data_IF_435913975227
#
_entry.id   IF_435913975227
#
_cell.length_a   1.000
_cell.length_b   1.000
_cell.length_c   1.000
_cell.angle_alpha   90.00
_cell.angle_beta   90.00
_cell.angle_gamma   90.00
#
_symmetry.space_group_name_H-M   'P 1'
#
loop_
_entity.id
_entity.type
_entity.pdbx_description
1 polymer ?
#
# COMPACT_ATOMS: atom_id res chain seq x y z
N UNK A 1 -42.03 46.71 -8.99
CA UNK A 1 -40.18 47.17 -7.84
C UNK A 1 -40.60 46.51 -6.55
N UNK A 2 -40.68 45.45 -6.35
CA UNK A 2 -40.33 44.94 -4.85
C UNK A 2 -39.71 43.27 -5.18
N UNK A 3 -38.30 43.07 -5.40
CA UNK A 3 -37.87 42.11 -5.57
C UNK A 3 -36.58 42.45 -4.85
N UNK A 4 -35.87 43.14 -4.04
CA UNK A 4 -34.82 43.91 -3.47
C UNK A 4 -34.48 42.73 -1.97
N UNK A 5 -35.57 42.72 -1.10
CA UNK A 5 -35.34 42.87 0.25
C UNK A 5 -35.12 41.19 0.76
N UNK A 6 -35.78 40.52 0.21
CA UNK A 6 -35.92 38.94 0.47
C UNK A 6 -34.58 37.74 0.20
N UNK A 7 -33.44 38.45 -0.26
CA UNK A 7 -32.19 37.95 -0.70
C UNK A 7 -31.11 38.36 0.28
N UNK A 8 -31.02 39.16 0.93
CA UNK A 8 -30.67 39.75 1.77
C UNK A 8 -30.87 39.08 3.26
N UNK A 9 -31.79 39.31 3.60
CA UNK A 9 -32.24 38.23 5.00
C UNK A 9 -31.80 37.49 5.20
N UNK A 10 -31.47 36.45 4.25
CA UNK A 10 -31.48 34.69 4.21
C UNK A 10 -29.92 34.40 4.38
N UNK A 11 -28.90 35.60 3.35
CA UNK A 11 -27.68 35.43 3.53
C UNK A 11 -26.69 35.78 4.95
N UNK A 12 -27.81 36.73 5.56
CA UNK A 12 -27.66 37.03 6.91
C UNK A 12 -27.58 36.00 8.00
N UNK A 13 -28.82 35.62 7.83
CA UNK A 13 -28.77 34.15 9.18
C UNK A 13 -28.12 33.41 8.40
N UNK A 14 -27.70 32.68 7.45
CA UNK A 14 -26.98 31.58 6.83
C UNK A 14 -25.97 32.09 7.80
N UNK A 15 -25.00 33.32 7.53
CA UNK A 15 -23.86 33.60 7.66
C UNK A 15 -23.83 33.61 9.90
N UNK A 16 -24.52 34.09 10.06
CA UNK A 16 -24.55 33.85 11.69
C UNK A 16 -25.02 32.17 12.23
N UNK A 17 -26.15 31.52 11.62
CA UNK A 17 -25.57 30.20 12.10
C UNK A 17 -24.02 29.41 11.86
N UNK A 18 -23.40 29.73 10.50
CA UNK A 18 -22.02 29.12 10.13
C UNK A 18 -21.55 29.87 11.50
N UNK A 19 -21.26 31.19 11.85
CA UNK A 19 -20.55 31.39 13.02
C UNK A 19 -20.61 31.30 14.50
N UNK A 20 -21.73 30.95 14.28
CA UNK A 20 -22.37 29.99 15.57
C UNK A 20 -21.67 28.56 15.69
N UNK A 21 -22.02 27.71 15.16
CA UNK A 21 -21.61 26.70 14.55
C UNK A 21 -20.33 26.17 14.66
N UNK A 22 -19.14 27.47 14.30
CA UNK A 22 -17.77 27.21 14.48
C UNK A 22 -17.54 27.90 16.20
N UNK A 23 -18.15 28.44 16.41
CA UNK A 23 -17.99 28.91 18.33
C UNK A 23 -17.99 27.92 19.08
N UNK A 24 -19.07 26.98 18.72
CA UNK A 24 -19.53 25.78 19.51
C UNK A 24 -18.61 25.00 19.55
N UNK A 25 -18.42 24.53 18.36
CA UNK A 25 -16.83 23.64 18.53
C UNK A 25 -15.37 23.99 18.68
N UNK A 26 -15.02 25.07 18.74
CA UNK A 26 -13.74 25.80 19.50
C UNK A 26 -14.01 25.72 20.79
N UNK A 27 -15.10 25.87 21.17
CA UNK A 27 -15.62 25.98 22.57
C UNK A 27 -15.69 24.39 22.87
N UNK A 28 -15.88 23.28 22.56
CA UNK A 28 -15.66 21.56 22.88
C UNK A 28 -14.09 21.30 22.48
N UNK A 29 -13.72 21.66 21.54
CA UNK A 29 -12.58 21.30 21.72
C UNK A 29 -11.43 21.90 22.83
N UNK A 30 -11.34 23.11 23.33
CA UNK A 30 -11.37 23.30 24.16
C UNK A 30 -11.33 23.02 25.91
N UNK A 31 -12.62 22.41 26.13
CA UNK A 31 -12.95 21.09 26.93
C UNK A 31 -12.81 20.12 26.99
N UNK A 32 -12.43 20.06 26.39
CA UNK A 32 -12.02 18.52 25.38
C UNK A 32 -10.17 18.29 26.08
N UNK A 33 -9.58 19.27 25.44
CA UNK A 33 -8.22 19.83 26.35
C UNK A 33 -7.95 20.25 27.60
N UNK A 34 -9.12 20.66 27.91
CA UNK A 34 -9.00 21.05 30.11
C UNK A 34 -9.04 19.39 30.48
N UNK A 35 -10.01 18.48 29.95
CA UNK A 35 -10.42 17.69 30.61
C UNK A 35 -9.17 16.70 30.14
N UNK A 36 -8.46 16.60 29.03
CA UNK A 36 -6.98 15.94 29.04
C UNK A 36 -6.16 16.40 29.96
N UNK A 37 -6.21 17.85 30.23
CA UNK A 37 -5.04 18.20 31.26
C UNK A 37 -5.76 17.76 32.60
N UNK A 38 -6.82 17.85 33.15
CA UNK A 38 -6.81 17.27 34.21
C UNK A 38 -6.83 15.76 34.49
N UNK A 39 -6.21 15.37 33.79
CA UNK A 39 -6.74 13.77 33.80
C UNK A 39 -5.14 13.09 33.85
N UNK A 40 -3.81 14.27 33.48
CA UNK A 40 -2.51 13.85 33.70
C UNK A 40 -2.59 14.49 35.13
N UNK A 41 -3.28 15.57 35.81
CA UNK A 41 -2.34 16.09 37.46
C UNK A 41 -2.80 15.08 38.09
N UNK A 42 -3.49 13.81 38.28
CA UNK A 42 -4.34 13.15 38.82
C UNK A 42 -3.24 11.81 39.02
N UNK A 43 -2.39 11.64 38.49
CA UNK A 43 -0.91 10.41 38.58
C UNK A 43 0.24 10.81 39.13
N UNK A 44 0.06 12.10 39.77
CA UNK A 44 1.76 12.10 40.63
C UNK A 44 1.67 11.79 42.33
N UNK A 45 1.12 11.05 42.45
CA UNK A 45 1.19 10.39 43.74
C UNK A 45 1.26 9.54 44.19
N UNK A 46 1.82 7.83 44.16
CA UNK A 46 1.79 6.84 44.84
C UNK A 46 2.88 5.95 44.78
N UNK A 47 4.01 5.92 45.76
CA UNK A 47 5.06 5.25 45.85
C UNK A 47 6.11 4.32 45.09
N UNK A 48 7.38 4.73 44.81
CA UNK A 48 8.24 3.47 44.10
C UNK A 48 8.17 2.40 44.90
N UNK A 49 7.59 1.68 44.05
CA UNK A 49 8.16 0.32 44.26
C UNK A 49 8.85 -0.09 42.83
N UNK A 50 10.15 -0.59 43.04
CA UNK A 50 11.19 -1.01 41.85
C UNK A 50 10.54 -2.43 41.47
N UNK A 51 9.42 -2.17 40.04
CA UNK A 51 9.24 -3.53 39.18
C UNK A 51 10.31 -3.21 38.04
N UNK A 52 11.46 -4.11 38.16
CA UNK A 52 12.08 -3.98 36.68
C UNK A 52 11.33 -4.54 35.99
N UNK A 53 11.00 -3.82 34.78
CA UNK A 53 10.34 -3.76 33.80
C UNK A 53 11.15 -4.24 32.70
N UNK A 54 11.93 -5.74 32.48
CA UNK A 54 12.14 -6.49 31.33
C UNK A 54 12.02 -5.55 30.10
N UNK A 55 12.53 -4.75 29.95
CA UNK A 55 12.55 -3.88 28.48
C UNK A 55 13.03 -5.24 27.66
N UNK A 56 11.45 -5.54 27.44
CA UNK A 56 11.97 -6.80 25.83
C UNK A 56 12.23 -6.31 24.86
N UNK A 57 13.68 -6.03 24.60
CA UNK A 57 14.20 -5.57 23.33
C UNK A 57 13.26 -6.86 22.23
N UNK A 58 12.21 -6.35 21.89
CA UNK A 58 11.63 -6.84 20.49
C UNK A 58 13.17 -6.81 19.25
N UNK A 59 13.56 -8.30 19.09
CA UNK A 59 14.73 -8.27 18.33
C UNK A 59 14.13 -8.04 17.40
N UNK A 60 15.11 -7.43 16.09
CA UNK A 60 14.70 -6.98 14.75
C UNK A 60 14.85 -8.42 13.87
N UNK A 61 13.18 -8.71 13.12
CA UNK A 61 13.37 -9.28 12.60
C UNK A 61 14.40 -9.49 11.45
N UNK A 62 14.99 -10.92 11.32
CA UNK A 62 16.29 -11.18 10.32
C UNK A 62 15.55 -10.88 8.78
N UNK A 63 16.44 -10.11 7.74
CA UNK A 63 16.24 -9.77 6.17
C UNK A 63 15.62 -11.00 5.29
N UNK A 64 15.70 -11.75 6.12
CA UNK A 64 15.01 -13.15 5.26
C UNK A 64 13.45 -13.75 6.01
N UNK A 65 13.29 -13.44 6.92
CA UNK A 65 11.86 -13.35 7.54
C UNK A 65 10.78 -12.76 6.84
N UNK A 66 9.38 -13.51 6.88
CA UNK A 66 8.25 -12.78 6.34
C UNK A 66 7.78 -11.98 7.29
N UNK A 67 7.70 -10.83 6.94
CA UNK A 67 7.18 -9.96 7.69
C UNK A 67 5.45 -9.02 6.78
N UNK A 68 4.78 -8.70 7.66
CA UNK A 68 3.39 -7.78 7.18
C UNK A 68 4.06 -6.35 6.72
N UNK A 69 3.39 -6.13 5.28
CA UNK A 69 4.13 -4.65 4.62
C UNK A 69 3.58 -3.78 5.69
N UNK A 70 2.61 -3.84 5.96
CA UNK A 70 1.41 -2.27 6.59
C UNK A 70 1.96 -2.57 8.48
N UNK A 71 2.89 -3.47 8.79
CA UNK A 71 3.55 -2.87 9.99
C UNK A 71 4.68 -1.98 10.11
N UNK A 72 4.91 -2.24 8.75
CA UNK A 72 6.48 -1.46 8.52
C UNK A 72 6.26 -0.01 7.80
N UNK A 73 5.36 -0.05 6.80
CA UNK A 73 4.85 0.83 5.70
C UNK A 73 3.40 1.19 6.24
N UNK A 74 2.88 2.19 6.53
CA UNK A 74 1.28 1.52 7.07
C UNK A 74 0.62 2.71 5.96
N UNK A 75 0.89 3.77 5.68
CA UNK A 75 0.54 4.43 4.62
C UNK A 75 0.70 3.87 3.12
N UNK A 76 1.05 2.43 2.95
CA UNK A 76 1.11 2.02 2.01
C UNK A 76 -0.18 1.42 1.15
N UNK A 77 -0.79 0.79 0.11
CA UNK A 77 -2.32 0.44 -0.31
C UNK A 77 -2.09 -0.48 -0.39
N UNK A 78 -3.06 -1.73 -0.04
CA UNK A 78 -3.01 -2.71 -0.59
C UNK A 78 -4.36 -3.54 -0.94
N UNK A 79 -4.62 -3.77 -1.99
CA UNK A 79 -5.13 -4.14 -3.10
C UNK A 79 -5.10 -5.23 -3.67
N UNK A 80 -4.78 -6.54 -2.83
CA UNK A 80 -4.55 -7.95 -3.34
C UNK A 80 -5.68 -8.35 -4.30
N UNK A 81 -5.05 -8.40 -5.19
CA UNK A 81 -6.11 -8.56 -6.77
C UNK A 81 -6.77 -10.27 -6.70
N UNK A 82 -5.73 -11.40 -6.53
CA UNK A 82 -5.74 -12.25 -6.10
C UNK A 82 -6.95 -12.97 -4.86
N UNK A 83 -7.17 -11.92 -3.33
CA UNK A 83 -8.21 -12.06 -2.65
C UNK A 83 -9.57 -11.48 -2.90
N UNK A 84 -9.36 -11.65 -4.37
CA UNK A 84 -11.21 -10.98 -5.20
C UNK A 84 -11.30 -11.81 -6.41
N UNK A 85 -12.16 -11.52 -6.98
CA UNK A 85 -12.53 -12.12 -8.29
C UNK A 85 -12.28 -10.51 -9.13
N UNK A 86 -11.71 -10.26 -8.64
CA UNK A 86 -11.66 -8.70 -9.64
C UNK A 86 -9.73 -9.26 -10.29
N UNK A 87 -9.76 -9.47 -10.97
CA UNK A 87 -8.43 -10.77 -11.32
C UNK A 87 -8.36 -11.70 -12.51
N UNK A 88 -7.40 -11.58 -13.28
CA UNK A 88 -8.06 -12.18 -14.75
C UNK A 88 -8.22 -13.39 -14.98
N UNK A 89 -8.43 -14.37 -13.96
CA UNK A 89 -9.13 -15.44 -14.19
C UNK A 89 -10.13 -15.87 -13.00
N UNK A 90 -10.99 -14.03 -12.52
CA UNK A 90 -12.42 -14.51 -12.50
C UNK A 90 -12.73 -15.31 -11.47
N UNK A 91 -10.92 -15.29 -10.80
CA UNK A 91 -11.52 -16.64 -8.93
C UNK A 91 -10.70 -16.03 -7.99
N UNK A 92 -11.58 -16.18 -7.03
CA UNK A 92 -10.57 -16.06 -5.44
C UNK A 92 -9.37 -17.12 -5.68
N UNK A 93 -8.15 -16.39 -5.61
CA UNK A 93 -7.22 -17.40 -5.35
C UNK A 93 -6.54 -17.31 -4.12
N UNK A 94 -6.37 -16.29 -3.58
CA UNK A 94 -6.20 -16.04 -1.79
C UNK A 94 -7.13 -15.96 -0.95
N UNK A 95 -6.89 -16.60 0.19
CA UNK A 95 -8.01 -16.68 1.64
C UNK A 95 -7.87 -16.14 2.45
N UNK A 96 -6.28 -15.00 2.18
CA UNK A 96 -6.06 -13.80 3.29
C UNK A 96 -5.81 -12.25 2.70
N UNK A 97 -5.91 -11.33 2.96
CA UNK A 97 -6.06 -9.96 2.73
C UNK A 97 -4.72 -9.06 3.02
N UNK A 98 -4.12 -9.88 3.92
CA UNK A 98 -2.49 -9.05 4.32
C UNK A 98 -1.48 -9.45 3.64
N UNK A 99 -0.80 -8.67 3.10
CA UNK A 99 0.45 -7.96 1.86
C UNK A 99 1.44 -8.71 2.88
N UNK A 100 2.57 -10.33 2.53
CA UNK A 100 3.62 -10.14 3.32
C UNK A 100 5.37 -9.45 2.05
N UNK A 101 6.15 -10.02 2.59
CA UNK A 101 7.67 -9.98 1.85
C UNK A 101 8.41 -10.20 3.09
N UNK A 102 9.78 -10.74 2.48
CA UNK A 102 11.12 -10.78 3.31
C UNK A 102 11.41 -9.22 4.02
N UNK A 103 11.74 -9.08 5.27
CA UNK A 103 11.96 -7.92 5.79
C UNK A 103 13.24 -7.10 5.19
N UNK A 104 14.02 -7.68 4.52
CA UNK A 104 14.94 -7.22 3.75
C UNK A 104 14.00 -6.73 2.42
N UNK A 105 13.12 -6.97 1.83
CA UNK A 105 12.82 -6.26 0.53
C UNK A 105 11.60 -5.64 1.29
N UNK A 106 11.23 -5.34 2.39
CA UNK A 106 10.17 -4.20 3.36
C UNK A 106 11.08 -3.08 3.69
N UNK A 107 11.96 -3.50 3.81
CA UNK A 107 13.01 -1.88 4.08
C UNK A 107 13.09 -1.23 2.75
N UNK A 108 13.46 -1.78 1.87
CA UNK A 108 13.76 -1.31 0.78
C UNK A 108 12.45 -0.79 -0.31
N UNK A 109 11.59 -1.24 -0.03
CA UNK A 109 10.03 -0.81 -0.30
C UNK A 109 9.76 0.48 0.63
N UNK A 110 10.16 0.24 1.65
CA UNK A 110 9.71 1.29 2.95
C UNK A 110 10.60 2.86 1.92
N UNK A 111 11.69 2.64 1.67
CA UNK A 111 12.54 3.78 1.25
C UNK A 111 12.26 4.01 -0.27
N UNK A 112 11.68 3.23 -1.19
CA UNK A 112 10.46 3.79 -2.09
C UNK A 112 9.34 4.25 -1.80
N UNK A 113 8.83 4.28 -1.04
CA UNK A 113 7.44 4.75 -0.51
C UNK A 113 7.61 6.27 -0.21
N UNK A 114 8.76 6.49 0.42
CA UNK A 114 8.81 7.80 0.75
C UNK A 114 9.79 8.43 0.19
N UNK A 115 9.99 8.26 -1.41
CA UNK A 115 10.57 8.76 -2.55
C UNK A 115 9.23 9.20 -3.15
N UNK A 116 8.09 8.25 -3.14
CA UNK A 116 7.26 8.29 -4.34
C UNK A 116 6.23 9.40 -3.51
N UNK A 117 5.94 9.25 -1.73
CA UNK A 117 5.63 10.46 -0.95
C UNK A 117 5.49 12.09 -1.34
N UNK A 118 7.17 11.75 -1.26
CA UNK A 118 7.81 12.96 -2.34
C UNK A 118 7.73 13.86 -3.56
N UNK A 119 7.19 12.73 -4.17
CA UNK A 119 6.57 13.18 -5.30
C UNK A 119 5.02 13.36 -5.58
N UNK A 120 4.35 12.79 -4.48
CA UNK A 120 2.67 13.28 -4.32
C UNK A 120 1.80 11.70 -4.03
N UNK A 121 2.93 10.47 -4.54
CA UNK A 121 1.97 9.33 -4.34
C UNK A 121 2.46 8.71 -3.75
N UNK A 122 1.42 7.31 -2.93
CA UNK A 122 1.79 6.09 -2.19
C UNK A 122 1.62 4.94 -3.60
N UNK A 123 2.37 3.85 -2.96
CA UNK A 123 2.16 2.72 -3.34
C UNK A 123 1.41 2.08 -3.11
N UNK A 124 0.82 1.31 -4.50
CA UNK A 124 -0.41 0.32 -4.09
C UNK A 124 0.41 -1.29 -4.73
N UNK A 125 0.18 -2.39 -3.46
CA UNK A 125 0.05 -3.23 -4.23
C UNK A 125 -1.04 -4.22 -4.31
N UNK A 126 -0.43 -5.09 -5.59
CA UNK A 126 -1.79 -5.80 -6.25
C UNK A 126 -1.07 -7.37 -6.01
N UNK A 127 0.09 -7.70 -5.85
CA UNK A 127 0.43 -8.93 -5.37
C UNK A 127 1.89 -8.84 -4.63
N UNK A 128 1.94 -9.23 -3.69
CA UNK A 128 3.33 -10.07 -2.55
C UNK A 128 3.95 -11.46 -2.89
N UNK A 129 3.89 -11.95 -1.43
CA UNK A 129 4.14 -13.11 -1.38
C UNK A 129 3.06 -13.94 -1.38
N UNK A 130 3.43 -15.36 -2.51
CA UNK A 130 2.55 -15.58 -3.19
C UNK A 130 2.79 -17.41 -2.39
N UNK A 131 1.81 -17.94 -1.36
CA UNK A 131 2.23 -19.10 -1.12
C UNK A 131 2.05 -20.00 -1.94
N UNK A 132 3.00 -21.16 -1.89
CA UNK A 132 2.72 -21.97 -3.09
C UNK A 132 1.78 -22.92 -3.43
N UNK A 133 0.83 -23.10 -2.32
CA UNK A 133 -0.29 -23.27 -2.46
C UNK A 133 -1.96 -22.81 -3.02
N UNK A 134 -1.19 -21.51 -3.36
CA UNK A 134 -1.54 -20.22 -3.44
C UNK A 134 -1.35 -20.47 -5.71
N UNK A 135 0.05 -20.71 -5.73
CA UNK A 135 0.33 -20.74 -7.18
C UNK A 135 -0.21 -22.20 -7.76
N UNK A 136 -0.20 -23.25 -6.84
CA UNK A 136 -0.96 -24.52 -7.51
C UNK A 136 -2.59 -24.03 -8.18
N UNK A 137 -2.81 -23.62 -6.95
CA UNK A 137 -4.47 -22.74 -7.40
C UNK A 137 -4.62 -22.31 -8.38
N UNK A 138 -3.80 -21.28 -8.49
CA UNK A 138 -3.91 -20.35 -9.96
C UNK A 138 -3.51 -20.89 -11.19
N UNK A 139 -2.88 -21.80 -11.44
CA UNK A 139 -2.10 -22.84 -12.41
C UNK A 139 -3.12 -23.89 -12.58
N UNK A 140 -4.09 -24.11 -11.58
CA UNK A 140 -5.18 -25.37 -11.54
C UNK A 140 -5.92 -24.19 -12.79
N UNK A 141 -6.21 -22.94 -12.24
CA UNK A 141 -7.39 -22.18 -12.83
C UNK A 141 -6.96 -21.86 -14.48
N UNK A 142 -5.51 -21.61 -14.52
CA UNK A 142 -5.19 -21.06 -15.50
C UNK A 142 -3.85 -22.00 -16.10
N UNK A 143 -3.69 -23.54 -16.43
CA UNK A 143 -3.21 -24.20 -16.74
C UNK A 143 -1.84 -23.53 -17.97
N UNK A 144 -1.61 -22.36 -17.99
CA UNK A 144 -1.13 -21.61 -19.51
C UNK A 144 0.56 -20.96 -18.59
N UNK A 145 1.26 -21.81 -19.39
CA UNK A 145 2.50 -21.12 -18.79
C UNK A 145 3.05 -19.56 -19.66
N UNK A 146 2.45 -19.14 -20.31
CA UNK A 146 2.41 -18.07 -20.67
C UNK A 146 1.89 -17.12 -19.78
N UNK A 147 0.91 -17.18 -19.19
CA UNK A 147 0.03 -15.80 -17.70
C UNK A 147 0.67 -16.68 -16.38
N UNK A 148 0.92 -17.92 -16.41
CA UNK A 148 1.30 -18.25 -14.81
C UNK A 148 2.76 -19.34 -15.17
N UNK A 149 2.98 -19.32 -13.88
CA UNK A 149 4.25 -20.27 -13.74
C UNK A 149 3.85 -21.70 -13.16
N UNK A 150 4.56 -22.49 -13.94
CA UNK A 150 4.56 -23.80 -13.86
C UNK A 150 4.99 -23.90 -12.65
N UNK A 151 4.07 -24.57 -11.04
CA UNK A 151 4.61 -24.89 -10.44
C UNK A 151 5.35 -26.26 -9.69
N UNK A 152 5.55 -27.14 -11.14
CA UNK A 152 5.80 -27.89 -11.26
C UNK A 152 7.48 -28.13 -11.84
N UNK A 153 8.22 -26.64 -11.97
CA UNK A 153 8.74 -25.86 -12.16
C UNK A 153 9.61 -25.14 -10.30
N UNK A 154 9.37 -25.93 -9.62
CA UNK A 154 9.60 -25.42 -8.20
C UNK A 154 8.83 -23.62 -7.73
N UNK A 155 9.58 -23.23 -6.30
CA UNK A 155 9.13 -22.29 -6.51
C UNK A 155 9.53 -20.96 -6.68
N UNK A 156 9.33 -19.64 -7.35
CA UNK A 156 9.87 -18.41 -8.05
C UNK A 156 9.55 -17.16 -7.66
N UNK A 157 9.46 -16.06 -7.81
CA UNK A 157 9.40 -15.02 -8.41
C UNK A 157 8.63 -14.63 -6.32
N UNK A 158 7.32 -14.36 -6.86
CA UNK A 158 6.27 -14.50 -5.70
C UNK A 158 6.32 -15.10 -4.54
N UNK A 159 6.90 -16.51 -4.82
CA UNK A 159 6.71 -17.39 -3.91
C UNK A 159 7.79 -17.39 -3.00
N UNK A 160 9.13 -16.33 -3.51
CA UNK A 160 10.26 -16.02 -2.74
C UNK A 160 10.34 -15.36 -1.87
N UNK A 161 9.01 -14.38 -1.98
CA UNK A 161 8.92 -13.24 -0.93
C UNK A 161 9.55 -11.81 -1.44
N UNK A 162 10.41 -11.73 -2.86
CA UNK A 162 11.08 -10.65 -2.78
C UNK A 162 10.26 -9.88 -3.98
N UNK A 163 9.16 -10.39 -4.91
CA UNK A 163 8.43 -9.73 -5.62
C UNK A 163 7.13 -9.62 -5.07
N UNK A 164 7.10 -8.34 -5.91
CA UNK A 164 6.02 -6.96 -5.93
C UNK A 164 5.75 -6.47 -6.90
N UNK A 165 3.92 -7.10 -7.69
CA UNK A 165 2.88 -6.26 -8.23
C UNK A 165 2.31 -4.92 -7.57
N UNK A 166 3.22 -4.42 -8.01
CA UNK A 166 2.87 -2.76 -7.85
C UNK A 166 2.18 -1.46 -9.23
N UNK A 167 1.19 -0.65 -8.40
CA UNK A 167 1.22 0.56 -9.35
C UNK A 167 1.32 1.79 -8.10
N UNK A 168 0.99 3.49 -8.36
CA UNK A 168 0.82 4.32 -7.50
C UNK A 168 -0.28 4.95 -7.76
N UNK A 169 -0.87 5.31 -6.70
CA UNK A 169 -1.91 6.05 -6.41
C UNK A 169 -1.55 7.83 -5.94
N UNK A 170 -2.66 8.55 -6.29
CA UNK A 170 -2.14 9.61 -5.91
C UNK A 170 -2.50 9.86 -4.06
N UNK A 171 -2.56 11.18 -3.53
CA UNK A 171 -2.57 10.99 -2.08
C UNK A 171 -4.26 11.02 -1.88
N UNK A 172 -4.79 11.45 -2.60
CA UNK A 172 -6.57 11.29 -2.69
C UNK A 172 -6.61 9.91 -2.90
N UNK A 173 -6.27 8.82 -3.29
CA UNK A 173 -6.32 7.68 -3.29
C UNK A 173 -6.90 6.97 -5.17
N UNK A 174 -6.53 7.91 -5.62
CA UNK A 174 -6.88 7.86 -7.56
C UNK A 174 -6.05 7.38 -7.61
N UNK A 175 -6.52 6.64 -9.08
CA UNK A 175 -5.43 6.06 -9.99
C UNK A 175 -4.50 6.50 -10.58
N UNK A 176 -2.92 6.41 -10.99
CA UNK A 176 -2.24 7.56 -11.76
C UNK A 176 -2.42 6.31 -12.90
N UNK A 177 -2.37 7.20 -14.46
CA UNK A 177 -2.39 6.79 -15.96
C UNK A 177 -0.92 5.75 -15.82
N UNK A 178 -1.34 4.19 -15.96
CA UNK A 178 -0.14 3.08 -16.26
C UNK A 178 -0.73 3.08 -18.05
N UNK A 179 0.34 2.09 -18.35
CA UNK A 179 0.60 1.53 -19.53
C UNK A 179 -0.53 0.89 -19.93
N UNK A 180 -1.38 -0.14 -18.96
CA UNK A 180 -2.06 -1.19 -19.10
C UNK A 180 -2.48 -1.49 -17.83
N UNK A 181 -3.67 -2.36 -17.27
CA UNK A 181 -4.10 -3.07 -16.05
C UNK A 181 -3.27 -4.00 -15.84
N UNK A 182 -3.35 -3.91 -14.73
CA UNK A 182 -2.85 -5.57 -13.90
C UNK A 182 -3.36 -6.62 -14.93
N UNK A 183 -2.62 -7.61 -14.47
CA UNK A 183 -2.49 -8.55 -15.73
C UNK A 183 -3.22 -8.57 -17.22
N UNK A 184 -2.94 -7.65 -18.01
CA UNK A 184 -2.87 -6.89 -19.32
C UNK A 184 -1.70 -7.80 -19.95
N UNK A 185 -1.71 -9.07 -20.16
CA UNK A 185 -0.98 -9.76 -21.33
C UNK A 185 -0.59 -9.37 -22.51
N UNK A 186 -1.03 -8.38 -23.06
CA UNK A 186 -0.70 -7.69 -24.23
C UNK A 186 1.16 -6.90 -24.16
N UNK A 187 1.34 -6.97 -25.73
CA UNK A 187 2.58 -5.67 -25.95
C UNK A 187 2.71 -5.27 -25.10
N UNK A 188 1.65 -4.26 -25.08
CA UNK A 188 1.89 -2.72 -24.24
C UNK A 188 1.78 -3.01 -22.62
N UNK A 189 1.87 -4.03 -22.07
CA UNK A 189 2.39 -4.85 -20.68
C UNK A 189 3.85 -4.33 -20.47
N UNK A 190 4.58 -4.63 -21.69
CA UNK A 190 6.38 -4.49 -21.77
C UNK A 190 6.98 -2.87 -21.24
N UNK A 191 8.03 -3.32 -20.49
CA UNK A 191 8.92 -1.59 -20.61
C UNK A 191 9.56 -1.41 -21.49
N UNK A 192 8.70 -1.37 -23.17
CA UNK A 192 9.35 -0.34 -24.13
C UNK A 192 8.73 0.90 -23.89
N UNK A 193 7.67 1.04 -23.66
CA UNK A 193 6.48 1.92 -23.32
C UNK A 193 5.93 2.97 -25.19
N UNK A 194 6.65 1.79 -25.87
CA UNK A 194 6.36 2.76 -27.27
C UNK A 194 5.19 2.49 -27.90
N UNK A 195 4.19 1.75 -27.00
CA UNK A 195 2.57 1.74 -27.87
C UNK A 195 1.75 2.16 -27.02
N UNK A 196 1.78 2.96 -25.72
CA UNK A 196 0.99 3.86 -24.68
C UNK A 196 1.39 5.05 -24.56
N UNK A 197 0.23 5.81 -24.18
CA UNK A 197 0.42 7.55 -23.99
C UNK A 197 1.50 8.17 -23.47
N UNK A 198 1.84 8.99 -23.75
CA UNK A 198 3.03 9.75 -22.84
C UNK A 198 3.06 9.98 -21.56
N UNK A 199 1.83 10.00 -21.18
CA UNK A 199 1.82 10.11 -19.51
C UNK A 199 1.89 8.92 -18.98
N UNK A 200 1.15 8.01 -19.58
CA UNK A 200 1.52 6.47 -19.13
C UNK A 200 3.12 6.31 -19.30
N UNK A 201 3.37 6.29 -20.06
CA UNK A 201 5.11 5.79 -20.37
C UNK A 201 6.11 6.63 -19.51
N UNK A 202 5.47 8.20 -19.33
CA UNK A 202 6.39 9.02 -18.06
C UNK A 202 6.04 8.50 -16.90
N UNK A 203 5.21 8.40 -16.49
CA UNK A 203 4.61 7.54 -15.00
C UNK A 203 5.18 6.18 -14.74
N UNK A 204 5.04 4.92 -16.28
CA UNK A 204 6.18 4.28 -15.81
C UNK A 204 7.39 4.33 -15.58
N UNK A 205 8.20 5.29 -16.70
CA UNK A 205 9.48 4.98 -16.37
C UNK A 205 10.27 5.85 -15.06
N UNK A 206 9.24 6.74 -14.66
CA UNK A 206 9.72 7.10 -13.68
C UNK A 206 9.56 6.05 -12.40
N UNK A 207 8.25 5.55 -12.32
CA UNK A 207 8.17 4.25 -11.62
C UNK A 207 9.49 3.40 -11.09
N UNK A 208 10.24 2.75 -12.60
CA UNK A 208 10.79 2.18 -12.56
C UNK A 208 12.27 2.46 -12.22
N UNK A 209 12.71 4.17 -12.69
CA UNK A 209 14.03 4.60 -12.01
C UNK A 209 13.92 5.08 -10.57
N UNK A 210 12.82 5.12 -9.28
CA UNK A 210 12.45 4.74 -8.44
C UNK A 210 13.04 3.54 -8.16
N UNK A 211 12.32 2.83 -8.18
CA UNK A 211 12.59 0.74 -7.77
C UNK A 211 13.73 0.35 -8.10
N UNK A 212 14.13 1.30 -9.14
CA UNK A 212 16.11 0.40 -9.90
C UNK A 212 16.80 1.14 -8.75
N UNK A 213 16.26 2.73 -8.40
CA UNK A 213 17.51 3.12 -6.86
C UNK A 213 17.33 2.38 -5.58
N UNK A 214 16.18 2.04 -5.30
CA UNK A 214 15.67 1.17 -4.18
C UNK A 214 16.37 0.14 -4.14
N UNK A 215 17.07 -0.86 -5.14
CA UNK A 215 17.37 -2.05 -5.79
C UNK A 215 16.52 -3.06 -5.59
N UNK A 216 15.59 -2.83 -6.57
CA UNK A 216 14.52 -3.63 -7.10
C UNK A 216 14.94 -3.41 -8.73
N UNK A 217 14.31 -4.67 -9.77
CA UNK A 217 14.56 -4.63 -11.09
C UNK A 217 13.27 -5.22 -11.73
N UNK A 218 13.02 -4.31 -12.48
CA UNK A 218 11.67 -4.86 -13.28
C UNK A 218 11.48 -5.99 -14.06
N UNK A 219 10.48 -7.14 -14.29
CA UNK A 219 10.40 -7.52 -15.44
C UNK A 219 10.29 -6.89 -16.62
N UNK A 220 10.91 -7.47 -17.54
CA UNK A 220 10.41 -6.90 -18.80
C UNK A 220 9.30 -7.13 -19.79
N UNK A 221 8.45 -8.08 -19.36
CA UNK A 221 7.43 -7.88 -19.96
C UNK A 221 5.99 -7.34 -19.64
N UNK A 222 6.19 -6.88 -17.99
CA UNK A 222 4.74 -6.18 -17.46
C UNK A 222 6.00 -5.02 -16.57
N UNK A 223 5.04 -4.16 -16.84
CA UNK A 223 5.52 -2.88 -16.23
C UNK A 223 5.00 -2.54 -14.59
N UNK A 224 4.07 -3.68 -14.13
CA UNK A 224 4.22 -3.85 -12.46
C UNK A 224 5.19 -4.42 -11.54
N UNK A 225 5.88 -5.24 -12.07
CA UNK A 225 6.14 -6.56 -11.89
C UNK A 225 7.95 -6.10 -11.46
N UNK A 226 7.95 -6.04 -10.25
CA UNK A 226 9.55 -5.48 -9.37
C UNK A 226 9.78 -6.64 -8.85
N UNK A 227 11.07 -7.33 -8.92
CA UNK A 227 11.74 -8.15 -7.92
C UNK A 227 13.18 -7.55 -7.38
N UNK A 228 13.02 -7.87 -5.85
CA UNK A 228 14.29 -7.78 -5.29
C UNK A 228 15.46 -8.15 -5.89
N UNK A 229 16.80 -7.72 -6.28
CA UNK A 229 18.31 -7.79 -6.59
C UNK A 229 18.96 -8.74 -5.52
N UNK A 230 18.56 -8.72 -4.21
CA UNK A 230 18.39 -9.70 -3.25
C UNK A 230 18.26 -11.21 -3.61
N UNK A 231 18.98 -12.31 -3.66
CA UNK A 231 18.11 -13.50 -3.66
C UNK A 231 17.60 -13.78 -2.65
N UNK A 232 16.46 -14.59 -2.19
CA UNK A 232 16.36 -15.38 -1.03
C UNK A 232 15.99 -17.09 -1.57
N UNK A 233 16.37 -17.86 -0.58
CA UNK A 233 16.35 -18.77 -0.58
C UNK A 233 14.97 -19.50 -0.83
N UNK A 234 13.60 -20.44 -1.28
CA UNK A 234 12.61 -20.78 -1.25
C UNK A 234 12.77 -21.30 0.59
N UNK A 235 11.20 -20.73 0.51
CA UNK A 235 10.68 -21.58 2.04
C UNK A 235 9.05 -21.07 1.85
N UNK A 236 8.37 -22.23 2.40
CA UNK A 236 6.95 -21.75 1.85
C UNK A 236 6.41 -21.41 3.06
N UNK A 237 5.86 -20.12 2.83
CA UNK A 237 5.49 -19.10 4.84
C UNK A 237 4.02 -20.03 5.06
N UNK A 238 3.70 -19.97 5.84
CA UNK A 238 1.92 -19.99 6.05
C UNK A 238 1.52 -18.66 6.70
N UNK A 239 0.42 -18.83 6.00
CA UNK A 239 -0.22 -17.70 6.45
C UNK A 239 -1.50 -17.51 7.50
#
# INVERSE_FOLDING_TARGET
MVGGVFCGRYYTSQKKEAEKVEKEKEAQADKEKAKAAEKNAEQDDTEAQATTEKEQTVEEPADTDFVKITDYIPDIVIDLKYATTDNFTGTVIYDFKDAYLRYGTVKKLAVAQEKFKSMGYYIKIWDAYRPFAAQEKLWQVCPNPRYVANPANGMKAHNLGGTIDMTLVTFDRNEVEMPTAFDDFSLRADRDYSDVSETAAGNARMMEGVMAECGFRGYAGEWWDYSDTTAYEAYDFEL
#
